data_IF_009572485830
#
_entry.id   IF_009572485830
#
_cell.length_a   1.000
_cell.length_b   1.000
_cell.length_c   1.000
_cell.angle_alpha   90.00
_cell.angle_beta   90.00
_cell.angle_gamma   90.00
#
_symmetry.space_group_name_H-M   'P 1'
#
loop_
_entity.id
_entity.type
_entity.pdbx_description
1 polymer ?
#
# COMPACT_ATOMS: atom_id res chain seq x y z
N UNK A 1 -0.43 -19.57 1.27
CA UNK A 1 0.79 -19.85 2.00
C UNK A 1 0.67 -21.40 1.45
N UNK A 2 1.85 -22.02 2.49
CA UNK A 2 2.27 -23.53 2.84
C UNK A 2 0.42 -24.29 2.30
N UNK A 3 -0.04 -23.85 2.79
CA UNK A 3 -1.37 -24.23 3.36
C UNK A 3 -2.93 -24.05 2.62
N UNK A 4 -2.66 -23.51 1.61
CA UNK A 4 -3.33 -23.32 0.63
C UNK A 4 -3.56 -24.34 -0.41
N UNK A 5 -4.92 -24.70 -1.01
CA UNK A 5 -5.37 -26.12 -1.82
C UNK A 5 -4.28 -26.14 -3.02
N UNK A 6 -3.84 -25.12 -3.14
CA UNK A 6 -2.40 -24.84 -4.28
C UNK A 6 -1.30 -26.14 -3.65
N UNK A 7 -0.96 -25.63 -2.42
CA UNK A 7 0.61 -26.07 -2.37
C UNK A 7 0.01 -27.03 -1.46
N UNK A 8 -0.79 -27.31 -0.15
CA UNK A 8 -1.32 -28.03 0.35
C UNK A 8 -0.33 -29.03 1.09
N UNK A 9 1.07 -28.17 1.56
CA UNK A 9 1.68 -29.11 2.47
C UNK A 9 1.66 -30.18 3.65
N UNK A 10 0.50 -29.83 4.18
CA UNK A 10 0.15 -30.65 5.16
C UNK A 10 -1.38 -31.47 5.15
N UNK A 11 -1.71 -31.37 3.65
CA UNK A 11 -2.84 -31.97 3.42
C UNK A 11 -3.97 -31.85 4.18
N UNK A 12 -3.99 -30.73 4.06
CA UNK A 12 -5.81 -30.34 4.27
C UNK A 12 -7.00 -30.35 3.39
N UNK A 13 -6.45 -30.46 2.02
CA UNK A 13 -7.20 -30.29 1.57
C UNK A 13 -7.40 -31.72 0.32
N UNK A 14 -8.23 -32.06 -0.15
CA UNK A 14 -8.71 -33.75 -0.65
C UNK A 14 -7.74 -33.77 -2.05
N UNK A 15 -7.76 -32.34 -2.24
CA UNK A 15 -6.88 -32.59 -3.93
C UNK A 15 -5.66 -32.38 -3.79
N UNK A 16 -4.79 -33.26 -4.59
CA UNK A 16 -3.43 -32.83 -4.27
C UNK A 16 -2.91 -31.78 -4.45
N UNK A 17 -2.36 -31.63 -3.81
CA UNK A 17 -1.87 -29.63 -3.96
C UNK A 17 0.11 -30.09 -4.54
N UNK A 18 0.49 -29.02 -4.73
CA UNK A 18 2.21 -29.31 -5.37
C UNK A 18 3.46 -30.05 -4.41
N UNK A 19 2.73 -29.89 -3.12
CA UNK A 19 4.07 -30.40 -1.91
C UNK A 19 3.64 -31.79 -1.95
N UNK A 20 2.33 -32.28 -2.55
CA UNK A 20 1.96 -33.22 -2.10
C UNK A 20 2.18 -34.39 -3.62
N UNK A 21 2.18 -34.25 -4.15
CA UNK A 21 2.03 -34.45 -6.07
C UNK A 21 2.84 -34.00 -7.07
N UNK A 22 3.95 -34.75 -7.44
CA UNK A 22 4.49 -33.94 -8.53
C UNK A 22 3.42 -33.91 -10.48
N UNK A 23 2.51 -34.69 -9.92
CA UNK A 23 1.39 -34.41 -10.89
C UNK A 23 0.31 -34.26 -10.90
N UNK A 24 0.52 -33.04 -9.59
CA UNK A 24 -0.63 -31.81 -9.35
C UNK A 24 -0.53 -31.05 -10.39
N UNK A 25 -1.89 -30.43 -10.43
CA UNK A 25 -2.12 -29.55 -11.76
C UNK A 25 -1.11 -28.43 -11.35
N UNK A 26 -1.12 -28.29 -10.54
CA UNK A 26 -0.21 -27.19 -9.46
C UNK A 26 0.82 -26.97 -9.40
N UNK A 27 1.82 -28.33 -10.02
CA UNK A 27 3.00 -28.27 -9.42
C UNK A 27 4.17 -27.56 -10.23
N UNK A 28 3.52 -26.71 -11.36
CA UNK A 28 4.86 -25.77 -12.02
C UNK A 28 4.13 -24.51 -11.49
N UNK A 29 3.01 -24.35 -10.87
CA UNK A 29 3.21 -22.53 -9.99
C UNK A 29 3.88 -22.44 -8.97
N UNK A 30 5.01 -23.62 -9.01
CA UNK A 30 6.28 -23.80 -7.58
C UNK A 30 7.33 -23.70 -8.37
N UNK A 31 8.42 -23.49 -7.16
CA UNK A 31 9.97 -23.91 -7.78
C UNK A 31 10.52 -24.92 -6.70
N UNK A 32 10.83 -26.02 -6.82
CA UNK A 32 11.29 -27.02 -6.26
C UNK A 32 13.06 -27.49 -6.04
N UNK A 33 13.83 -27.53 -5.04
CA UNK A 33 15.22 -27.64 -5.04
C UNK A 33 15.57 -28.45 -4.01
N UNK A 34 15.18 -29.95 -3.83
CA UNK A 34 14.70 -30.61 -3.79
C UNK A 34 13.33 -30.85 -3.35
N UNK A 35 12.05 -31.63 -4.60
CA UNK A 35 10.74 -31.93 -3.69
C UNK A 35 10.84 -32.35 -2.68
N UNK A 36 9.66 -32.53 -1.76
CA UNK A 36 8.65 -31.46 -1.32
C UNK A 36 9.61 -30.68 -1.00
N UNK A 37 10.81 -30.58 -0.22
CA UNK A 37 11.45 -30.33 0.71
C UNK A 37 11.87 -29.02 0.79
N UNK A 38 11.98 -28.85 -0.13
CA UNK A 38 13.00 -27.40 -0.27
C UNK A 38 12.15 -27.04 -1.37
N UNK A 39 11.66 -25.37 -1.36
CA UNK A 39 11.03 -24.66 -2.36
C UNK A 39 11.55 -22.95 -2.34
N UNK A 40 11.29 -22.29 -3.63
CA UNK A 40 11.45 -21.12 -3.27
C UNK A 40 10.45 -20.37 -2.25
N UNK A 41 10.31 -19.47 -1.39
CA UNK A 41 9.87 -18.90 -0.21
C UNK A 41 9.84 -17.47 -0.34
N UNK A 42 9.07 -16.54 -0.18
CA UNK A 42 8.87 -15.42 0.05
C UNK A 42 10.11 -15.01 0.70
N UNK A 43 11.03 -14.23 0.95
CA UNK A 43 12.00 -14.15 1.38
C UNK A 43 12.33 -15.11 2.71
N UNK A 44 12.47 -16.00 2.35
CA UNK A 44 12.69 -17.32 3.01
C UNK A 44 12.14 -17.47 3.76
N UNK A 45 10.65 -17.19 4.33
CA UNK A 45 9.82 -17.27 4.87
C UNK A 45 9.16 -18.42 4.15
N UNK A 46 9.23 -19.74 4.73
CA UNK A 46 8.86 -21.08 4.50
C UNK A 46 7.50 -21.34 4.33
N UNK A 47 5.85 -20.54 5.10
CA UNK A 47 4.45 -20.46 5.26
C UNK A 47 4.60 -19.80 4.22
N UNK A 48 4.89 -19.46 2.94
CA UNK A 48 4.65 -18.37 2.05
C UNK A 48 5.70 -18.72 0.73
N UNK A 49 5.36 -19.76 0.35
CA UNK A 49 5.57 -20.83 -0.97
C UNK A 49 5.64 -19.51 -1.99
N UNK A 50 6.81 -18.96 -2.90
CA UNK A 50 6.76 -17.76 -3.86
C UNK A 50 6.14 -19.15 -5.33
N UNK A 51 5.06 -18.32 -5.80
CA UNK A 51 4.85 -18.48 -7.19
C UNK A 51 5.62 -18.30 -8.34
N UNK A 52 5.64 -19.20 -9.41
CA UNK A 52 5.36 -18.83 -10.96
C UNK A 52 4.90 -18.54 -11.40
N UNK A 53 5.01 -16.88 -11.63
CA UNK A 53 4.49 -15.94 -12.43
C UNK A 53 4.37 -16.04 -13.64
N UNK A 54 5.44 -17.00 -14.34
CA UNK A 54 5.91 -17.31 -15.91
C UNK A 54 4.91 -19.03 -16.25
N UNK A 55 4.58 -19.65 -15.34
CA UNK A 55 3.53 -20.72 -15.44
C UNK A 55 2.54 -19.82 -16.26
N UNK A 56 2.16 -20.75 -17.35
CA UNK A 56 1.11 -20.47 -18.19
C UNK A 56 -0.64 -20.89 -17.46
N UNK A 57 -0.57 -22.06 -16.90
CA UNK A 57 -2.06 -22.06 -16.02
C UNK A 57 -1.95 -21.57 -14.96
N UNK A 58 -0.86 -20.72 -14.50
CA UNK A 58 -0.99 -19.97 -12.73
C UNK A 58 -1.72 -18.49 -13.70
N UNK A 59 -0.95 -18.17 -14.89
CA UNK A 59 -1.49 -16.48 -15.31
C UNK A 59 -3.02 -16.50 -15.97
N UNK A 60 -3.33 -18.25 -16.49
CA UNK A 60 -4.56 -18.33 -16.91
C UNK A 60 -5.47 -18.40 -16.04
N UNK A 61 -4.93 -18.57 -14.87
CA UNK A 61 -5.80 -18.64 -13.15
C UNK A 61 -6.04 -17.65 -12.68
N UNK A 62 -5.03 -16.60 -12.49
CA UNK A 62 -4.85 -15.42 -12.27
C UNK A 62 -5.76 -14.44 -12.98
N UNK A 63 -5.21 -14.09 -14.09
CA UNK A 63 -5.86 -12.95 -15.34
C UNK A 63 -5.61 -13.49 -16.54
N UNK A 64 -6.10 -14.93 -17.58
CA UNK A 64 -6.08 -14.83 -18.69
C UNK A 64 -7.46 -14.95 -18.51
N UNK A 65 -8.24 -16.24 -18.34
CA UNK A 65 -9.21 -17.23 -18.11
C UNK A 65 -10.47 -16.43 -18.07
N UNK A 66 -11.84 -16.28 -18.48
CA UNK A 66 -13.03 -15.61 -18.78
C UNK A 66 -13.17 -15.51 -16.79
N UNK A 67 -12.91 -16.67 -16.54
CA UNK A 67 -13.33 -17.13 -14.69
C UNK A 67 -12.05 -16.68 -14.08
N UNK A 68 -11.20 -15.87 -14.42
CA UNK A 68 -9.91 -15.89 -13.82
C UNK A 68 -10.11 -14.77 -12.37
N UNK A 69 -9.47 -14.97 -11.63
CA UNK A 69 -9.05 -14.03 -10.44
C UNK A 69 -9.71 -12.53 -10.52
N UNK A 70 -9.01 -12.07 -10.91
CA UNK A 70 -9.02 -10.41 -11.67
C UNK A 70 -10.35 -10.15 -12.19
N UNK A 71 -10.58 -10.98 -13.40
CA UNK A 71 -12.11 -10.41 -13.86
C UNK A 71 -12.81 -11.12 -12.82
N UNK A 72 -13.00 -12.10 -12.14
CA UNK A 72 -14.30 -12.35 -11.21
C UNK A 72 -14.65 -11.81 -10.64
N UNK A 73 -13.63 -10.77 -9.49
CA UNK A 73 -13.62 -9.91 -8.39
C UNK A 73 -14.22 -8.51 -9.28
N UNK A 74 -13.57 -7.79 -10.61
CA UNK A 74 -14.28 -6.48 -11.19
C UNK A 74 -15.80 -7.30 -11.57
N UNK A 75 -16.34 -7.96 -11.87
CA UNK A 75 -17.62 -9.00 -12.81
C UNK A 75 -18.21 -8.54 -10.96
N UNK A 76 -17.79 -9.10 -9.92
CA UNK A 76 -18.64 -8.94 -8.49
C UNK A 76 -18.73 -7.25 -8.03
N UNK A 77 -17.90 -6.29 -8.94
CA UNK A 77 -18.38 -4.99 -8.69
C UNK A 77 -17.23 -4.46 -7.66
N UNK A 78 -15.83 -5.17 -7.84
CA UNK A 78 -14.80 -3.95 -7.59
C UNK A 78 -14.29 -3.13 -8.67
N UNK A 79 -13.79 -2.28 -8.01
CA UNK A 79 -13.48 -0.53 -9.00
C UNK A 79 -11.96 -0.99 -9.16
N UNK A 80 -11.13 -2.13 -9.07
CA UNK A 80 -9.62 -2.53 -9.69
C UNK A 80 -9.21 -3.13 -8.47
N UNK A 81 -7.86 -3.40 -8.64
CA UNK A 81 -6.50 -3.95 -8.02
C UNK A 81 -5.85 -3.52 -7.20
N UNK A 82 -5.24 -3.79 -6.04
CA UNK A 82 -3.67 -2.90 -5.61
C UNK A 82 -3.00 -4.56 -5.70
N UNK A 83 -1.87 -4.34 -6.13
CA UNK A 83 -0.63 -5.03 -6.21
C UNK A 83 0.16 -5.01 -4.73
N UNK A 84 0.42 -6.12 -4.17
CA UNK A 84 1.20 -5.97 -2.88
C UNK A 84 2.41 -6.54 -3.59
N UNK A 85 3.43 -5.23 -3.18
CA UNK A 85 5.03 -6.23 -3.47
C UNK A 85 5.05 -5.94 -5.14
N UNK A 86 4.68 -4.60 -4.98
CA UNK A 86 5.11 -4.86 -6.94
C UNK A 86 6.28 -5.12 -7.38
N UNK A 87 7.08 -4.73 -6.97
CA UNK A 87 8.54 -4.88 -7.02
C UNK A 87 9.14 -6.09 -7.49
N UNK A 88 7.83 -7.40 -7.06
CA UNK A 88 8.32 -8.68 -7.04
C UNK A 88 7.72 -9.59 -7.80
N UNK A 89 6.81 -8.72 -8.98
CA UNK A 89 6.18 -9.13 -10.24
C UNK A 89 6.99 -8.85 -11.18
N UNK A 90 6.54 -9.79 -12.30
CA UNK A 90 7.14 -9.25 -13.70
C UNK A 90 6.08 -7.96 -14.08
N UNK A 91 7.61 -7.64 -15.00
CA UNK A 91 6.73 -6.33 -15.68
C UNK A 91 5.28 -6.58 -16.88
N UNK A 92 5.48 -8.37 -17.05
CA UNK A 92 5.18 -8.23 -17.98
C UNK A 92 3.48 -8.71 -17.83
N UNK A 93 3.70 -9.64 -16.55
CA UNK A 93 2.49 -9.69 -16.02
C UNK A 93 1.65 -8.70 -15.02
N UNK A 94 2.41 -7.69 -14.35
CA UNK A 94 1.22 -6.05 -14.38
C UNK A 94 0.73 -5.82 -15.84
N UNK A 95 1.31 -5.90 -16.71
CA UNK A 95 0.86 -5.73 -18.04
C UNK A 95 -0.38 -6.57 -18.52
N UNK A 96 -0.11 -7.30 -18.38
CA UNK A 96 -1.75 -8.64 -18.24
C UNK A 96 -2.47 -8.48 -17.93
N UNK A 97 -2.49 -8.07 -16.29
CA UNK A 97 -3.28 -7.60 -15.67
C UNK A 97 -4.19 -6.75 -15.63
N UNK A 98 -3.43 -5.58 -16.08
CA UNK A 98 -3.74 -4.17 -16.68
C UNK A 98 -4.77 -4.44 -17.91
N UNK A 99 -4.01 -5.00 -18.98
CA UNK A 99 -5.26 -5.64 -19.92
C UNK A 99 -6.17 -6.09 -19.68
N UNK A 100 -6.31 -7.17 -19.17
CA UNK A 100 -6.91 -8.00 -18.60
C UNK A 100 -8.57 -7.27 -17.66
N UNK A 101 -8.02 -6.41 -17.17
CA UNK A 101 -9.28 -5.58 -16.18
C UNK A 101 -9.51 -4.31 -16.71
N UNK A 102 -8.79 -4.14 -17.89
CA UNK A 102 -9.43 -2.41 -18.84
C UNK A 102 -10.77 -3.51 -19.87
N UNK A 103 -10.00 -4.58 -20.35
CA UNK A 103 -10.73 -5.16 -21.00
C UNK A 103 -12.67 -6.20 -20.27
N UNK A 104 -12.37 -6.42 -18.91
CA UNK A 104 -13.94 -6.26 -18.39
C UNK A 104 -14.28 -5.02 -18.25
N UNK A 105 -13.55 -4.01 -17.25
CA UNK A 105 -14.13 -2.66 -17.03
C UNK A 105 -13.58 -2.17 -16.98
N UNK A 106 -13.45 -1.11 -18.34
CA UNK A 106 -12.60 0.13 -19.39
C UNK A 106 -12.15 0.94 -17.90
N UNK A 107 -13.09 1.63 -17.01
CA UNK A 107 -12.38 2.51 -16.10
C UNK A 107 -11.68 1.64 -14.72
N UNK A 108 -11.37 0.53 -14.94
CA UNK A 108 -10.54 -0.06 -13.44
C UNK A 108 -9.78 0.51 -13.22
N UNK A 109 -9.03 0.77 -11.76
CA UNK A 109 -7.54 1.13 -11.66
C UNK A 109 -6.54 -0.30 -11.43
N UNK A 110 -5.82 0.14 -11.64
CA UNK A 110 -4.65 -1.18 -11.16
C UNK A 110 -3.42 0.43 -9.86
N UNK A 111 -3.55 -0.39 -8.91
CA UNK A 111 -2.59 0.58 -8.26
C UNK A 111 -1.23 -0.67 -7.52
N UNK A 112 -0.42 -0.11 -7.68
CA UNK A 112 0.77 -0.71 -7.24
C UNK A 112 1.70 0.03 -6.26
N UNK A 113 1.68 -1.11 -5.08
CA UNK A 113 2.60 -0.96 -3.86
C UNK A 113 4.55 -0.82 -4.14
N UNK A 114 4.75 0.39 -3.66
CA UNK A 114 6.26 0.48 -4.38
C UNK A 114 6.46 1.65 -3.41
N UNK A 115 7.58 1.20 -2.43
CA UNK A 115 8.17 2.34 -1.16
C UNK A 115 9.00 3.54 -1.48
N UNK A 116 9.67 3.66 -2.70
CA UNK A 116 10.34 4.52 -3.67
C UNK A 116 9.75 5.32 -4.55
N UNK A 117 10.47 6.48 -5.60
CA UNK A 117 9.85 6.73 -6.90
C UNK A 117 10.40 5.72 -7.19
N UNK A 118 8.89 5.67 -8.41
CA UNK A 118 8.56 3.95 -8.89
C UNK A 118 8.97 4.69 -10.34
N UNK A 119 9.72 6.14 -10.34
CA UNK A 119 9.77 6.72 -11.98
C UNK A 119 11.47 5.83 -12.64
N UNK A 120 12.21 5.34 -11.21
CA UNK A 120 13.67 5.27 -11.62
C UNK A 120 13.73 4.19 -10.67
N UNK A 121 13.09 3.60 -9.77
CA UNK A 121 13.39 1.95 -9.21
C UNK A 121 13.88 0.93 -10.50
N UNK A 122 15.06 0.44 -9.67
CA UNK A 122 15.94 -0.80 -10.12
C UNK A 122 15.30 -1.74 -9.03
N UNK A 123 14.53 -3.07 -9.28
CA UNK A 123 14.53 -4.27 -8.82
C UNK A 123 14.72 -5.63 -9.59
N UNK A 124 15.32 -6.24 -9.29
CA UNK A 124 16.22 -7.35 -9.63
C UNK A 124 16.98 -7.52 -11.07
N UNK A 125 17.78 -6.32 -10.84
CA UNK A 125 18.34 -5.61 -12.23
C UNK A 125 17.61 -5.32 -13.42
N UNK A 126 16.29 -5.28 -13.37
CA UNK A 126 15.93 -4.24 -14.08
C UNK A 126 15.31 -3.13 -13.67
N UNK A 127 15.68 -1.79 -14.58
CA UNK A 127 14.71 -0.69 -14.67
C UNK A 127 13.20 -0.72 -14.42
N UNK A 128 12.25 -0.93 -13.89
CA UNK A 128 11.08 -0.88 -13.59
C UNK A 128 10.28 -0.02 -14.44
N UNK A 129 8.75 -0.09 -15.18
CA UNK A 129 8.14 0.55 -15.97
C UNK A 129 6.65 0.94 -15.66
N UNK A 130 6.81 0.47 -14.38
CA UNK A 130 5.52 1.16 -13.31
C UNK A 130 4.23 2.38 -13.86
N UNK A 131 5.04 3.42 -14.15
CA UNK A 131 4.34 4.25 -14.78
C UNK A 131 4.07 4.47 -16.54
N UNK A 132 4.71 4.05 -17.24
CA UNK A 132 4.99 4.62 -18.73
C UNK A 132 3.87 3.73 -19.50
N UNK A 133 2.42 3.80 -18.56
CA UNK A 133 1.38 3.61 -19.20
C UNK A 133 0.45 2.32 -19.59
N UNK A 134 1.66 1.04 -19.53
CA UNK A 134 0.93 -0.25 -19.59
C UNK A 134 0.68 -1.13 -18.38
N UNK A 135 1.24 -0.60 -17.13
CA UNK A 135 1.27 -1.54 -16.17
C UNK A 135 0.25 -0.71 -14.53
N UNK A 136 0.74 -0.24 -13.97
CA UNK A 136 0.23 0.51 -13.10
C UNK A 136 -0.39 2.15 -13.20
N UNK A 137 -1.52 2.65 -12.78
CA UNK A 137 -2.28 3.73 -12.99
C UNK A 137 -1.69 4.75 -12.49
N UNK A 138 -1.16 4.08 -11.00
CA UNK A 138 -0.55 5.53 -9.68
C UNK A 138 -0.40 4.22 -8.64
N UNK A 139 0.92 4.60 -8.19
CA UNK A 139 1.58 4.24 -6.66
C UNK A 139 0.99 4.57 -5.17
N UNK A 140 1.34 3.63 -4.69
CA UNK A 140 1.22 3.57 -3.26
C UNK A 140 2.22 5.31 -2.70
N UNK A 141 2.15 6.16 -3.00
CA UNK A 141 3.00 7.26 -2.10
C UNK A 141 3.73 7.56 -1.29
N UNK A 142 3.96 6.63 -0.95
CA UNK A 142 5.27 6.67 0.12
C UNK A 142 6.34 7.89 0.36
N UNK A 143 7.02 8.34 -0.84
CA UNK A 143 7.62 9.37 -1.18
C UNK A 143 6.84 10.35 -0.10
N UNK A 144 5.79 10.56 -0.58
CA UNK A 144 4.80 11.63 0.09
C UNK A 144 4.64 10.88 1.89
N UNK A 145 4.59 9.94 2.12
CA UNK A 145 4.59 9.45 3.64
C UNK A 145 5.68 10.42 3.99
N UNK A 146 6.50 9.89 3.63
CA UNK A 146 8.12 10.08 4.04
C UNK A 146 8.72 11.07 4.24
N UNK A 147 8.32 12.25 2.82
CA UNK A 147 8.56 13.55 3.35
C UNK A 147 7.27 14.44 4.06
N UNK A 148 6.29 13.91 4.37
CA UNK A 148 5.18 14.53 5.31
C UNK A 148 5.74 14.24 6.45
N UNK A 149 5.67 13.52 7.04
CA UNK A 149 6.11 13.11 8.40
C UNK A 149 7.67 13.51 8.72
N UNK A 150 8.54 13.48 8.35
CA UNK A 150 9.92 14.53 8.24
C UNK A 150 9.39 15.61 8.98
N UNK A 151 8.77 16.54 7.78
CA UNK A 151 8.28 17.67 8.12
C UNK A 151 7.42 18.19 9.27
N UNK A 152 6.05 17.32 9.63
CA UNK A 152 5.00 16.99 10.34
C UNK A 152 5.76 16.97 11.81
N UNK A 153 7.34 16.26 11.89
CA UNK A 153 8.06 16.47 12.88
C UNK A 153 8.72 17.48 13.36
N UNK A 154 8.95 18.25 12.47
CA UNK A 154 9.70 19.57 12.59
C UNK A 154 11.04 19.68 11.90
N UNK A 155 10.94 19.25 10.93
CA UNK A 155 11.86 18.99 9.56
C UNK A 155 11.04 20.23 8.62
N UNK A 156 12.76 20.59 7.89
CA UNK A 156 12.64 21.98 7.08
C UNK A 156 11.06 21.54 5.78
N UNK A 157 10.13 22.76 5.83
CA UNK A 157 9.61 22.29 4.70
C UNK A 157 9.75 22.99 3.55
N UNK A 158 11.08 23.12 3.12
CA UNK A 158 11.89 22.90 1.86
C UNK A 158 11.81 21.92 1.77
N UNK A 159 12.79 20.73 2.73
CA UNK A 159 13.30 19.39 1.89
C UNK A 159 11.49 18.90 1.50
N UNK A 160 10.20 18.94 2.54
CA UNK A 160 9.48 18.52 1.99
C UNK A 160 8.99 18.58 0.10
N UNK A 161 8.68 20.20 0.14
CA UNK A 161 8.49 20.75 -1.18
C UNK A 161 10.13 20.14 -2.63
N UNK A 162 10.99 19.94 -1.95
CA UNK A 162 12.13 19.30 -2.89
C UNK A 162 11.39 18.15 -3.79
N UNK A 163 11.31 17.38 -2.13
CA UNK A 163 11.21 15.93 -2.24
C UNK A 163 9.27 15.66 -3.34
N UNK A 164 8.91 16.12 -3.04
CA UNK A 164 7.49 16.58 -3.74
C UNK A 164 7.51 16.95 -5.52
N UNK A 165 8.39 18.39 -5.23
CA UNK A 165 8.77 18.62 -6.90
C UNK A 165 9.85 17.37 -7.87
N UNK A 166 10.09 17.12 -7.03
CA UNK A 166 11.40 15.65 -7.76
C UNK A 166 10.31 15.03 -8.06
N UNK A 167 9.16 14.30 -7.46
CA UNK A 167 8.56 13.58 -7.77
C UNK A 167 7.48 13.83 -8.89
N UNK A 168 7.01 15.34 -8.99
CA UNK A 168 6.40 16.01 -9.98
C UNK A 168 6.66 15.71 -11.13
N UNK A 169 8.36 16.01 -11.30
CA UNK A 169 8.86 16.30 -12.37
C UNK A 169 9.29 14.79 -13.43
N UNK A 170 9.11 13.68 -12.14
CA UNK A 170 9.86 12.30 -12.54
C UNK A 170 8.38 11.50 -13.04
N UNK A 171 7.47 11.70 -12.52
CA UNK A 171 6.34 11.61 -12.71
C UNK A 171 5.28 11.88 -14.40
N UNK A 172 4.90 11.05 -15.08
CA UNK A 172 3.65 11.58 -16.06
C UNK A 172 2.84 12.32 -15.42
N UNK A 173 2.07 13.48 -15.58
CA UNK A 173 0.97 13.77 -15.05
C UNK A 173 -0.24 13.32 -14.26
N UNK A 174 -0.60 12.03 -15.22
CA UNK A 174 -1.74 11.36 -14.92
C UNK A 174 -1.57 10.34 -13.86
N UNK A 175 0.26 10.15 -13.86
CA UNK A 175 0.30 9.10 -12.80
C UNK A 175 0.58 9.91 -11.21
N UNK A 176 1.32 11.04 -11.39
CA UNK A 176 1.02 12.10 -10.06
C UNK A 176 -0.23 12.58 -9.88
N UNK A 177 -0.95 12.71 -10.44
CA UNK A 177 -2.50 12.94 -10.21
C UNK A 177 -3.23 11.62 -9.89
N UNK A 178 -2.65 10.06 -9.96
CA UNK A 178 -3.44 9.03 -9.82
C UNK A 178 -2.70 8.10 -8.54
N UNK A 179 -1.63 9.14 -7.97
CA UNK A 179 -0.81 8.85 -6.65
C UNK A 179 -1.53 8.37 -5.28
N UNK A 180 -1.53 7.06 -4.63
CA UNK A 180 -2.68 7.37 -3.73
C UNK A 180 -1.90 7.70 -2.66
N UNK A 181 -1.93 9.02 -1.77
CA UNK A 181 -1.50 9.73 -1.21
C UNK A 181 -1.76 8.87 0.44
N UNK A 182 -1.32 8.61 1.24
CA UNK A 182 -0.80 8.24 2.66
C UNK A 182 0.29 8.49 3.52
N UNK A 183 -0.40 8.39 4.93
CA UNK A 183 0.16 8.61 5.51
C UNK A 183 0.68 7.61 6.98
N UNK A 184 0.06 6.46 7.02
CA UNK A 184 -0.14 5.84 7.84
C UNK A 184 -1.35 4.29 6.60
N UNK A 185 -0.37 3.26 7.51
CA UNK A 185 -1.08 1.86 6.46
C UNK A 185 -0.65 0.72 7.80
N UNK A 186 -1.03 -0.65 7.29
CA UNK A 186 -1.44 -1.33 7.64
C UNK A 186 0.23 -2.04 8.00
N UNK A 187 1.28 -1.74 7.53
CA UNK A 187 2.61 -2.04 7.80
C UNK A 187 3.94 -0.86 8.38
N UNK A 188 3.18 0.47 8.94
CA UNK A 188 3.71 1.09 9.70
C UNK A 188 2.91 1.67 10.64
N UNK A 189 3.61 2.19 11.62
CA UNK A 189 3.05 2.96 13.12
C UNK A 189 1.96 3.44 12.84
N UNK A 190 0.75 3.42 13.81
CA UNK A 190 -0.06 4.17 13.89
C UNK A 190 0.77 5.91 13.73
N UNK A 191 -0.44 6.45 12.75
CA UNK A 191 0.07 7.97 12.50
C UNK A 191 0.22 8.86 14.04
N UNK A 192 -1.12 8.59 14.52
CA UNK A 192 -0.50 9.44 16.02
C UNK A 192 0.25 9.83 16.91
N UNK A 193 0.81 7.89 16.89
CA UNK A 193 2.14 7.24 17.63
C UNK A 193 2.76 7.64 17.17
N UNK A 194 3.24 8.12 15.58
CA UNK A 194 4.41 8.93 14.77
C UNK A 194 4.25 10.10 15.57
N UNK A 195 3.53 10.74 15.35
CA UNK A 195 3.23 11.97 15.11
C UNK A 195 3.50 12.76 16.88
N UNK A 196 3.07 11.69 17.79
CA UNK A 196 3.19 12.27 18.86
C UNK A 196 4.19 12.00 19.86
N UNK A 197 4.85 10.47 19.94
CA UNK A 197 5.54 9.74 20.95
C UNK A 197 6.33 10.45 20.84
N UNK A 198 7.17 10.71 22.00
CA UNK A 198 8.82 11.36 22.39
C UNK A 198 10.10 10.20 22.16
N UNK A 199 9.60 9.02 22.40
CA UNK A 199 10.47 8.16 21.67
C UNK A 199 9.87 6.51 21.84
N UNK A 200 10.30 6.11 20.36
CA UNK A 200 10.13 4.46 20.58
C UNK A 200 10.63 3.41 21.53
N UNK A 201 9.90 3.14 22.60
CA UNK A 201 10.39 1.85 23.69
C UNK A 201 11.24 1.29 22.42
N UNK A 202 12.30 0.13 23.73
CA UNK A 202 13.20 -0.87 22.90
C UNK A 202 12.44 -2.29 22.90
N UNK A 203 11.78 -2.59 24.09
CA UNK A 203 11.27 -3.87 23.98
C UNK A 203 9.83 -3.95 23.05
N UNK A 204 9.73 -4.72 22.97
CA UNK A 204 8.20 -5.79 21.98
C UNK A 204 6.82 -4.90 23.43
N UNK A 205 6.95 -5.52 24.50
CA UNK A 205 6.56 -4.91 26.23
C UNK A 205 5.57 -3.95 26.17
N UNK A 206 6.93 -2.94 26.21
CA UNK A 206 7.27 -1.75 26.70
C UNK A 206 6.57 -1.46 25.28
N UNK A 207 6.19 -1.11 23.91
CA UNK A 207 5.90 -0.79 22.82
C UNK A 207 4.49 -0.92 22.96
N UNK A 208 3.91 -2.24 23.29
CA UNK A 208 2.86 -2.75 23.49
C UNK A 208 1.77 -1.81 25.03
N UNK A 209 2.34 -1.54 25.87
CA UNK A 209 2.21 -1.25 26.98
C UNK A 209 1.76 0.74 26.63
N UNK A 210 2.57 1.24 25.91
CA UNK A 210 2.98 2.54 25.97
C UNK A 210 1.92 3.37 25.44
N UNK A 211 1.47 4.30 25.81
CA UNK A 211 0.56 5.16 25.32
C UNK A 211 1.00 6.53 25.76
N UNK A 212 0.49 7.38 24.68
CA UNK A 212 1.12 8.90 24.67
C UNK A 212 0.80 9.15 25.90
N UNK A 213 1.51 10.22 26.79
CA UNK A 213 1.17 11.28 27.94
C UNK A 213 0.28 12.40 27.18
N UNK A 214 -0.51 13.14 28.12
CA UNK A 214 -1.10 14.17 27.71
C UNK A 214 -0.45 15.43 26.43
N UNK A 215 0.79 15.85 26.82
CA UNK A 215 1.57 16.63 25.82
C UNK A 215 2.13 15.84 24.84
N UNK A 216 1.88 14.63 24.79
CA UNK A 216 2.52 13.63 23.49
C UNK A 216 1.13 13.85 22.73
N UNK A 217 0.29 13.35 23.43
CA UNK A 217 -1.34 13.27 22.86
C UNK A 217 -1.38 14.76 22.35
N UNK A 218 -1.58 15.68 22.89
CA UNK A 218 -2.02 16.89 22.53
C UNK A 218 -0.98 17.31 21.15
N UNK A 219 0.64 17.48 20.67
CA UNK A 219 1.10 17.35 20.20
C UNK A 219 0.93 16.36 18.76
N UNK A 220 0.96 15.41 18.93
CA UNK A 220 0.18 14.18 18.08
C UNK A 220 -0.76 14.86 17.55
N UNK A 221 -1.99 15.20 18.04
CA UNK A 221 -3.07 15.74 17.67
C UNK A 221 -3.40 16.77 16.84
N UNK A 222 -1.93 17.69 17.02
CA UNK A 222 -2.04 18.82 16.55
C UNK A 222 -1.52 18.81 15.25
N UNK A 223 -0.52 18.21 15.08
CA UNK A 223 0.51 17.52 14.22
C UNK A 223 -0.42 16.74 12.64
N UNK A 224 -1.27 15.84 13.46
CA UNK A 224 -1.96 14.65 12.97
C UNK A 224 -2.99 15.80 12.19
N UNK A 225 -3.71 16.91 12.71
CA UNK A 225 -4.69 17.20 11.88
C UNK A 225 -4.10 18.20 10.98
N UNK A 226 -2.90 18.38 10.94
CA UNK A 226 -2.28 19.64 9.92
C UNK A 226 -1.99 18.59 8.45
N UNK A 227 -1.27 17.33 9.19
CA UNK A 227 -1.00 16.33 8.30
C UNK A 227 -2.13 15.43 7.72
N UNK A 228 -3.38 15.72 8.17
CA UNK A 228 -4.86 15.53 7.67
C UNK A 228 -5.52 16.45 6.28
N UNK A 229 -4.90 17.86 7.37
CA UNK A 229 -5.06 18.89 5.99
C UNK A 229 -4.55 19.04 4.91
N UNK A 230 -2.91 18.48 4.80
CA UNK A 230 -2.06 18.18 3.89
C UNK A 230 -2.55 17.27 2.98
N UNK A 231 -2.69 15.76 3.13
CA UNK A 231 -3.23 15.33 3.03
C UNK A 231 -4.55 14.93 1.99
N UNK A 232 -5.63 15.69 1.91
CA UNK A 232 -6.67 15.98 1.78
C UNK A 232 -6.46 17.42 1.04
N UNK A 233 -5.68 18.22 0.68
CA UNK A 233 -5.14 19.21 -0.18
C UNK A 233 -4.63 19.08 -1.07
N UNK A 234 -3.63 17.74 -1.23
CA UNK A 234 -2.29 17.60 -2.01
C UNK A 234 -2.73 16.51 -3.41
N UNK A 235 -2.33 17.01 -4.36
CA UNK A 235 -2.62 16.38 -5.67
C UNK A 235 -2.40 14.71 -5.56
N UNK A 236 -3.64 14.05 -6.18
CA UNK A 236 -3.69 12.63 -5.99
C UNK A 236 -4.89 12.26 -4.90
N UNK A 237 -4.78 10.84 -4.93
CA UNK A 237 -5.78 10.48 -3.74
C UNK A 237 -5.66 10.04 -2.67
N UNK A 238 -6.08 11.26 -1.26
CA UNK A 238 -5.73 11.08 0.12
C UNK A 238 -6.45 9.38 0.53
N UNK A 239 -5.93 8.70 0.96
CA UNK A 239 -6.06 7.61 1.74
C UNK A 239 -5.88 7.31 3.00
N UNK A 240 -7.05 7.03 3.86
CA UNK A 240 -6.84 7.18 5.55
C UNK A 240 -6.84 5.88 5.93
N UNK A 241 -5.90 5.27 6.60
CA UNK A 241 -5.53 4.03 7.67
C UNK A 241 -6.83 3.78 8.50
N UNK A 242 -7.48 3.00 8.42
CA UNK A 242 -8.77 2.65 9.31
C UNK A 242 -8.46 3.00 10.86
N UNK A 243 -8.49 3.66 11.70
CA UNK A 243 -8.78 4.26 12.94
C UNK A 243 -7.84 5.90 13.52
N UNK A 244 -6.91 5.96 12.00
CA UNK A 244 -6.22 7.06 12.40
C UNK A 244 -7.02 8.62 12.65
N UNK A 245 -8.49 8.22 12.10
CA UNK A 245 -9.27 9.00 11.83
C UNK A 245 -10.35 9.36 13.62
N UNK A 246 -9.98 8.14 14.00
CA UNK A 246 -10.11 7.75 15.73
C UNK A 246 -9.48 7.91 16.77
N UNK A 247 -8.27 8.04 15.80
CA UNK A 247 -7.32 8.44 17.31
C UNK A 247 -6.31 7.46 17.65
N UNK A 248 -6.43 6.23 16.96
CA UNK A 248 -6.12 5.27 17.02
C UNK A 248 -4.54 5.03 17.31
N UNK A 249 -3.94 4.22 18.51
CA UNK A 249 -2.26 4.42 19.13
C UNK A 249 -1.94 3.23 18.79
N UNK A 250 -0.56 3.35 18.28
CA UNK A 250 0.21 1.57 18.46
C UNK A 250 1.26 1.87 17.36
N UNK A 251 2.76 1.08 17.87
CA UNK A 251 3.83 1.05 17.37
C UNK A 251 3.90 -0.13 15.87
N UNK A 252 4.27 -0.45 15.66
CA UNK A 252 4.85 -1.71 14.40
C UNK A 252 3.53 -2.85 14.24
N UNK A 253 3.64 -3.31 13.72
CA UNK A 253 2.85 -4.84 13.71
C UNK A 253 3.36 -5.77 14.62
N UNK A 254 2.37 -6.39 15.28
CA UNK A 254 0.79 -6.04 14.91
C UNK A 254 -0.07 -5.32 15.82
N UNK A 255 1.28 -4.41 16.94
CA UNK A 255 0.19 -2.95 17.45
C UNK A 255 -0.12 -1.79 16.50
N UNK A 256 0.08 -2.14 15.24
CA UNK A 256 -0.75 -1.26 14.40
C UNK A 256 -1.96 -1.55 14.22
N UNK A 257 -2.51 -2.82 14.42
CA UNK A 257 -3.45 -3.91 13.25
C UNK A 257 -4.65 -3.69 14.76
N UNK A 258 -4.68 -2.76 16.09
CA UNK A 258 -5.27 -2.70 16.79
C UNK A 258 -7.49 -2.49 16.09
N UNK A 259 -8.50 -3.03 16.90
CA UNK A 259 -9.27 -2.96 16.30
C UNK A 259 -9.75 -2.03 15.96
N UNK A 260 -11.24 -1.56 15.02
CA UNK A 260 -11.61 0.21 15.29
C UNK A 260 -12.04 0.04 16.70
N UNK A 261 -12.20 1.22 17.44
CA UNK A 261 -12.58 1.45 18.79
C UNK A 261 -13.60 1.71 18.79
N UNK A 262 -15.03 1.02 18.19
CA UNK A 262 -16.43 1.39 18.08
C UNK A 262 -17.24 2.20 19.44
N UNK A 263 -17.33 3.34 19.16
CA UNK A 263 -18.18 4.04 19.83
C UNK A 263 -17.18 4.80 20.85
N UNK A 264 -15.77 4.62 21.22
CA UNK A 264 -15.04 5.29 21.83
C UNK A 264 -13.86 6.19 21.14
N UNK A 265 -14.06 6.31 19.50
CA UNK A 265 -13.72 7.08 18.51
C UNK A 265 -13.48 8.82 19.38
N UNK A 266 -12.37 9.34 19.14
CA UNK A 266 -12.76 11.00 19.09
C UNK A 266 -13.17 11.54 18.34
N UNK A 267 -14.18 12.34 18.69
CA UNK A 267 -15.54 12.72 18.17
C UNK A 267 -14.94 13.91 17.28
N UNK A 268 -14.20 14.58 17.60
CA UNK A 268 -13.54 16.03 17.38
C UNK A 268 -12.51 15.71 16.32
N UNK A 269 -11.84 14.64 16.14
CA UNK A 269 -10.99 14.16 15.15
C UNK A 269 -11.67 13.44 14.01
N UNK A 270 -12.77 12.76 14.55
CA UNK A 270 -13.54 12.05 14.04
C UNK A 270 -14.54 13.30 12.50
N UNK A 271 -14.81 14.11 13.43
CA UNK A 271 -15.56 15.44 12.68
C UNK A 271 -14.88 15.80 11.88
N UNK A 272 -13.55 16.58 12.18
CA UNK A 272 -12.27 17.33 11.62
C UNK A 272 -12.27 16.32 10.28
N UNK A 273 -11.99 14.79 9.90
CA UNK A 273 -11.64 14.39 8.47
C UNK A 273 -12.90 14.29 7.77
N UNK A 274 -14.61 14.25 8.44
CA UNK A 274 -15.22 14.24 7.55
C UNK A 274 -15.33 15.93 7.27
N UNK A 275 -15.19 16.90 7.71
CA UNK A 275 -14.96 17.96 7.37
C UNK A 275 -14.05 18.20 5.84
N UNK A 276 -12.74 17.95 6.02
CA UNK A 276 -11.61 17.76 5.12
C UNK A 276 -11.99 16.58 3.63
N UNK A 277 -13.31 15.82 4.19
CA UNK A 277 -14.13 14.85 2.57
C UNK A 277 -14.86 15.91 2.08
N UNK A 278 -15.58 16.50 2.97
CA UNK A 278 -16.34 17.32 2.50
C UNK A 278 -16.37 18.34 1.89
N UNK A 279 -15.07 19.25 2.10
CA UNK A 279 -14.21 20.07 1.65
C UNK A 279 -13.79 19.74 -0.08
N UNK A 280 -13.00 18.63 0.06
CA UNK A 280 -12.38 17.96 -1.07
C UNK A 280 -13.56 17.78 -2.44
N UNK A 281 -14.38 16.95 -1.82
CA UNK A 281 -15.74 16.85 -2.26
C UNK A 281 -16.25 18.35 -3.16
N UNK A 282 -16.50 19.26 -2.37
CA UNK A 282 -16.88 20.71 -3.09
C UNK A 282 -16.30 21.26 -3.71
N UNK A 283 -15.06 21.20 -3.89
CA UNK A 283 -13.80 22.05 -4.90
C UNK A 283 -13.29 20.98 -5.82
N UNK A 284 -13.30 21.31 -6.61
CA UNK A 284 -12.97 20.79 -8.01
C UNK A 284 -11.30 21.07 -8.41
N UNK A 285 -11.02 21.97 -7.01
CA UNK A 285 -9.43 22.30 -7.15
C UNK A 285 -8.60 21.54 -6.36
N UNK A 286 -9.39 20.57 -5.71
CA UNK A 286 -8.46 19.86 -4.78
C UNK A 286 -8.68 18.39 -5.13
N UNK A 287 -9.86 18.42 -5.97
CA UNK A 287 -9.93 16.75 -6.72
C UNK A 287 -8.84 16.91 -7.78
N UNK A 288 -8.55 17.51 -8.89
CA UNK A 288 -8.03 17.43 -10.04
C UNK A 288 -7.27 19.03 -10.62
N UNK A 289 -6.96 19.71 -9.50
CA UNK A 289 -6.16 20.80 -9.71
C UNK A 289 -4.44 20.37 -9.01
N UNK A 290 -3.75 21.19 -9.86
CA UNK A 290 -2.16 21.15 -9.87
C UNK A 290 -1.84 21.90 -7.87
N UNK A 291 -0.22 21.46 -7.53
CA UNK A 291 0.02 22.80 -6.08
C UNK A 291 1.37 23.63 -6.94
N UNK A 292 1.23 24.70 -6.24
CA UNK A 292 2.06 25.61 -6.37
C UNK A 292 2.58 26.11 -5.06
N UNK A 293 3.80 26.24 -4.71
CA UNK A 293 4.55 26.47 -3.24
C UNK A 293 4.88 28.28 -3.67
N UNK A 294 4.07 28.74 -2.61
CA UNK A 294 4.19 30.39 -2.82
C UNK A 294 5.72 30.36 -2.08
N UNK A 295 5.66 30.08 -0.47
CA UNK A 295 6.52 30.30 0.16
C UNK A 295 7.10 28.71 0.74
N UNK A 296 8.55 28.00 1.12
CA UNK A 296 8.42 26.89 1.85
C UNK A 296 9.84 26.99 2.66
N UNK A 297 10.26 27.32 4.00
CA UNK A 297 10.98 27.52 4.17
C UNK A 297 10.86 27.36 6.08
N UNK A 298 11.74 26.91 6.76
CA UNK A 298 11.40 26.61 8.05
C UNK A 298 10.82 25.49 8.54
N UNK A 299 10.65 24.56 9.56
CA UNK A 299 10.17 23.68 10.37
C UNK A 299 9.28 24.32 11.01
#
# INVERSE_FOLDING_TARGET
>A
GSNSRYFNAEGFYPELGAAQSQDSLYFDWYSFHPWPTDYDAWWGVRTLPAVNEEAPTYRDFIVRSQDSVVRHWLQQGADGWRLDVADELPDDFIAEIRQAMEAEKPDSFLLGEVWEDGSNKIAYSHRRRYLLGRETHGLMNYPFRTAALAWLRGGDASDFRWDMEEIRENYPPAAFHSGLNILGTHDTPRLLTMLGAARTPESKDDRAAYRLSPEELDMGLARLRLGALLLYSFPGSPTVFYGDEAGVQGFEDPLNRGTYPWGREDPALLAYFRQLGALRKQRVSLQCGDIGYLYAVGG
#
